data_IF_409057244983
#
_entry.id   IF_409057244983
#
_cell.length_a   1.000
_cell.length_b   1.000
_cell.length_c   1.000
_cell.angle_alpha   90.00
_cell.angle_beta   90.00
_cell.angle_gamma   90.00
#
_symmetry.space_group_name_H-M   'P 1'
#
loop_
_entity.id
_entity.type
_entity.pdbx_description
1 polymer ?
#
# COMPACT_ATOMS: atom_id res chain seq x y z
N UNK A 1 -16.88 0.44 -0.33
CA UNK A 1 -17.03 1.10 0.65
C UNK A 1 -15.67 1.91 0.81
N UNK A 2 -15.21 3.51 0.91
CA UNK A 2 -13.90 4.28 0.14
C UNK A 2 -13.42 3.77 1.63
N UNK A 3 -11.71 3.14 1.53
CA UNK A 3 -11.33 2.88 2.48
C UNK A 3 -11.07 3.83 3.52
N UNK A 4 -10.92 3.64 4.71
CA UNK A 4 -10.52 4.68 5.62
C UNK A 4 -8.94 5.40 5.54
N UNK A 5 -9.00 6.24 6.29
CA UNK A 5 -7.74 7.18 5.90
C UNK A 5 -6.78 6.42 7.12
N UNK A 6 -7.41 6.14 8.33
CA UNK A 6 -7.03 5.30 9.71
C UNK A 6 -6.31 3.82 8.82
N UNK A 7 -6.79 3.29 7.93
CA UNK A 7 -6.53 1.86 7.77
C UNK A 7 -5.23 2.34 6.41
N UNK A 8 -5.27 3.00 5.54
CA UNK A 8 -4.28 4.11 4.81
C UNK A 8 -2.50 4.24 5.70
N UNK A 9 -3.03 4.72 6.68
CA UNK A 9 -1.80 4.95 7.63
C UNK A 9 -1.31 3.65 8.22
N UNK A 10 -2.22 3.31 8.87
CA UNK A 10 -1.57 1.80 9.58
C UNK A 10 -0.71 0.97 8.58
N UNK A 11 -1.12 0.59 7.22
CA UNK A 11 -0.18 0.17 6.37
C UNK A 11 0.88 0.80 5.61
N UNK A 12 1.31 2.12 5.63
CA UNK A 12 1.79 2.78 5.40
C UNK A 12 2.96 3.05 6.39
N UNK A 13 2.34 2.96 8.01
CA UNK A 13 3.39 2.70 8.98
C UNK A 13 3.98 1.25 8.76
N UNK A 14 3.34 0.15 8.77
CA UNK A 14 3.58 -1.01 8.73
C UNK A 14 5.36 -0.92 7.58
N UNK A 15 4.97 -0.11 6.60
CA UNK A 15 6.04 -0.71 5.24
C UNK A 15 7.15 0.26 5.92
N UNK A 16 6.93 1.41 6.07
CA UNK A 16 8.13 2.49 5.94
C UNK A 16 8.35 2.61 7.39
N UNK A 17 7.89 2.10 8.42
CA UNK A 17 7.79 2.60 9.98
C UNK A 17 8.79 1.13 10.39
N UNK A 18 8.07 -0.18 10.15
CA UNK A 18 8.20 -1.40 10.62
C UNK A 18 9.13 -2.25 10.35
N UNK A 19 9.11 -2.58 8.76
CA UNK A 19 9.53 -3.44 7.61
C UNK A 19 11.12 -2.84 7.08
N UNK A 20 11.05 -1.65 7.15
CA UNK A 20 11.98 -0.89 6.15
C UNK A 20 13.14 -0.12 6.64
N UNK A 21 14.18 -0.96 7.03
CA UNK A 21 15.89 -0.05 7.76
C UNK A 21 15.96 -0.54 5.96
N UNK A 22 16.01 0.74 4.83
CA UNK A 22 16.87 0.36 3.56
C UNK A 22 16.30 -0.02 2.43
N UNK A 23 15.12 -0.44 2.58
CA UNK A 23 15.07 -1.20 1.17
C UNK A 23 14.14 -0.74 -0.08
N UNK A 24 13.02 0.39 -0.08
CA UNK A 24 12.23 1.19 -0.79
C UNK A 24 11.55 1.74 0.06
N UNK A 25 10.38 3.17 -0.46
CA UNK A 25 9.45 3.65 0.17
C UNK A 25 8.30 3.42 -0.65
N UNK A 26 7.21 2.89 0.42
CA UNK A 26 5.93 2.56 0.31
C UNK A 26 5.34 3.91 0.01
N UNK A 27 4.56 4.92 -0.93
CA UNK A 27 3.81 5.51 -1.18
C UNK A 27 2.34 5.15 -1.54
N UNK A 28 1.34 6.18 -1.38
CA UNK A 28 -0.08 5.94 -1.77
C UNK A 28 -0.61 6.91 -2.60
N UNK A 29 -1.36 7.06 -3.36
CA UNK A 29 -2.31 8.24 -4.05
C UNK A 29 -3.65 7.70 -4.39
N UNK A 30 -4.92 8.76 -3.80
CA UNK A 30 -6.09 8.46 -3.20
C UNK A 30 -6.62 8.23 -4.77
N UNK A 31 -7.10 7.38 -5.10
CA UNK A 31 -8.24 7.64 -6.29
C UNK A 31 -9.89 7.36 -6.45
N UNK A 32 -10.28 7.56 -6.52
CA UNK A 32 -12.34 7.38 -6.13
C UNK A 32 -12.61 6.90 -4.62
N UNK A 33 -11.61 7.20 -3.73
CA UNK A 33 -11.87 6.59 -2.29
C UNK A 33 -11.51 5.83 -2.07
N UNK A 34 -10.38 5.28 -2.82
CA UNK A 34 -9.37 3.89 -2.63
C UNK A 34 -7.71 4.38 -3.01
N UNK A 35 -6.92 3.59 -2.30
CA UNK A 35 -5.56 3.90 -2.71
C UNK A 35 -4.46 3.44 -3.28
N UNK A 36 -3.87 3.84 -4.05
CA UNK A 36 -2.92 2.88 -5.39
C UNK A 36 -1.74 2.56 -4.24
N UNK A 37 -1.11 1.76 -4.04
CA UNK A 37 -0.12 1.43 -3.11
C UNK A 37 1.23 1.56 -4.37
N UNK A 38 2.43 2.20 -4.18
CA UNK A 38 3.88 2.93 -5.21
C UNK A 38 5.22 2.27 -4.18
N UNK A 39 5.87 1.35 -4.47
CA UNK A 39 7.04 1.12 -4.11
C UNK A 39 8.15 2.05 -5.32
N UNK A 40 8.71 2.67 -4.63
CA UNK A 40 9.70 3.87 -5.44
C UNK A 40 9.48 4.19 -6.73
N UNK A 41 8.11 4.61 -6.91
CA UNK A 41 7.24 4.75 -7.88
C UNK A 41 6.80 3.86 -8.71
N UNK A 42 6.59 2.72 -8.54
CA UNK A 42 6.40 1.57 -9.38
C UNK A 42 4.99 0.63 -8.55
N UNK A 43 3.78 0.88 -9.34
CA UNK A 43 2.60 -0.02 -8.72
C UNK A 43 2.78 -1.25 -8.57
N UNK A 44 2.73 -1.96 -6.97
CA UNK A 44 2.44 -3.35 -7.01
C UNK A 44 1.57 -3.27 -5.88
N UNK A 45 0.32 -2.74 -5.52
CA UNK A 45 -0.73 -3.05 -5.26
C UNK A 45 -1.78 -2.08 -4.87
N UNK A 46 -3.06 -1.81 -4.18
CA UNK A 46 -3.73 -1.02 -3.77
C UNK A 46 -4.33 -1.54 -2.13
N UNK A 47 -5.41 -0.61 -1.58
CA UNK A 47 -6.00 -1.05 -0.44
C UNK A 47 -7.75 -0.17 -1.40
N UNK A 48 -8.64 -1.33 -0.74
CA UNK A 48 -9.80 -1.44 -1.36
C UNK A 48 -10.71 -1.98 -0.09
N UNK A 49 -12.19 -1.33 -0.20
CA UNK A 49 -12.56 -1.72 1.03
C UNK A 49 -12.25 -2.44 2.34
N UNK A 50 -10.91 -1.53 2.54
CA UNK A 50 -9.87 -1.20 4.33
C UNK A 50 -9.30 -3.16 3.81
N UNK A 51 -9.06 -3.35 2.91
CA UNK A 51 -8.54 -4.24 2.23
C UNK A 51 -6.96 -4.04 1.83
N UNK A 52 -5.80 -4.94 2.14
CA UNK A 52 -4.55 -5.05 1.27
C UNK A 52 -4.56 -5.77 0.08
N UNK A 53 -4.40 -5.34 -0.76
CA UNK A 53 -4.54 -6.01 -2.31
C UNK A 53 -3.23 -6.29 -2.98
N UNK A 54 -2.22 -7.21 -3.40
CA UNK A 54 -0.86 -6.64 -3.82
C UNK A 54 -1.30 -7.06 -5.38
N UNK A 55 -0.31 -6.87 -6.11
CA UNK A 55 -0.13 -7.63 -7.58
C UNK A 55 0.28 -9.32 -7.68
N UNK A 56 -0.76 -10.08 -8.16
CA UNK A 56 -0.32 -11.34 -8.22
C UNK A 56 0.70 -11.62 -9.14
N UNK A 57 2.34 -11.98 -8.56
CA UNK A 57 3.52 -11.31 -9.10
C UNK A 57 3.83 -13.40 -8.27
N UNK A 58 4.68 -14.53 -9.02
CA UNK A 58 5.50 -15.19 -8.97
C UNK A 58 6.20 -14.98 -7.10
N UNK A 59 6.44 -13.77 -6.73
CA UNK A 59 7.13 -13.80 -5.44
C UNK A 59 6.23 -12.90 -4.35
N UNK A 60 5.32 -13.09 -4.77
CA UNK A 60 3.68 -13.02 -3.93
C UNK A 60 3.18 -14.20 -3.60
N UNK A 61 3.15 -15.18 -4.40
CA UNK A 61 2.19 -16.60 -4.14
C UNK A 61 3.36 -16.98 -3.55
#
# INVERSE_FOLDING_TARGET
MPSSEKFRDHVLEQFNGKLLEGGFRVTTRKMMGEYILYADGKIFGGIYDDRLLVKPVPAAM
#
